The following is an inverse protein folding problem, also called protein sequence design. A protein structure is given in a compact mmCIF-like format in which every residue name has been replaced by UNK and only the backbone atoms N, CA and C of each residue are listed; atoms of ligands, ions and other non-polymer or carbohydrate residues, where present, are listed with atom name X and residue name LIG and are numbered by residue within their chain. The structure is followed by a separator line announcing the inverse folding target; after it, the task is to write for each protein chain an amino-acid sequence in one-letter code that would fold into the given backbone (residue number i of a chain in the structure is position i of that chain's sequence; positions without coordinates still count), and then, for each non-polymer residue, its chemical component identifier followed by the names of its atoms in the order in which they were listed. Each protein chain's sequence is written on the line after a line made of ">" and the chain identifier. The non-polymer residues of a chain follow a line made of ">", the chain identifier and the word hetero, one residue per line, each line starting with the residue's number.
data_IF_402968883342
#
_entry.id   IF_402968883342
#
_cell.length_a   1.000
_cell.length_b   1.000
_cell.length_c   1.000
_cell.angle_alpha   90.00
_cell.angle_beta   90.00
_cell.angle_gamma   90.00
#
_symmetry.space_group_name_H-M   'P 1'
#
loop_
_entity.id
_entity.type
_entity.pdbx_description
1 polymer ?
#
# COMPACT_ATOMS: atom_id res chain seq x y z
N UNK A 1 -5.13 -2.84 -13.93
CA UNK A 1 -4.63 -3.67 -14.68
C UNK A 1 -4.27 -4.86 -13.23
N UNK A 2 -3.91 -5.76 -13.66
CA UNK A 2 -4.23 -7.19 -12.86
C UNK A 2 -2.75 -8.09 -12.39
N UNK A 3 -1.50 -7.36 -12.52
CA UNK A 3 -0.41 -8.59 -12.62
C UNK A 3 -0.41 -9.95 -11.96
N UNK A 4 0.12 -10.64 -12.21
CA UNK A 4 0.02 -12.11 -11.92
C UNK A 4 1.60 -12.57 -11.15
N UNK A 5 1.49 -12.77 -9.46
CA UNK A 5 2.60 -13.27 -9.11
C UNK A 5 2.96 -14.44 -9.38
N UNK A 6 3.95 -15.02 -8.52
CA UNK A 6 5.13 -16.28 -8.89
C UNK A 6 4.58 -17.03 -8.11
N UNK A 7 3.38 -17.31 -7.35
CA UNK A 7 2.80 -18.17 -7.01
C UNK A 7 0.95 -18.40 -7.78
N UNK A 8 1.25 -17.94 -9.05
CA UNK A 8 0.15 -17.83 -9.68
C UNK A 8 -1.37 -17.10 -9.17
N UNK A 9 -1.23 -16.25 -7.74
CA UNK A 9 -2.08 -15.61 -7.49
C UNK A 9 -2.54 -14.19 -8.38
N UNK A 10 -3.52 -13.42 -8.05
CA UNK A 10 -3.57 -11.92 -8.73
C UNK A 10 -4.11 -11.21 -7.93
N UNK A 11 -3.41 -10.09 -8.12
CA UNK A 11 -3.25 -9.02 -7.18
C UNK A 11 -3.92 -7.89 -8.09
N UNK A 12 -5.06 -7.43 -7.74
CA UNK A 12 -5.17 -6.29 -8.14
C UNK A 12 -4.96 -4.74 -8.03
N UNK A 13 -4.85 -4.45 -9.03
CA UNK A 13 -4.56 -2.84 -9.14
C UNK A 13 -5.41 -1.92 -9.55
N UNK A 14 -5.51 -0.57 -9.34
CA UNK A 14 -6.21 0.80 -9.50
C UNK A 14 -5.43 1.42 -10.78
N UNK A 15 -5.62 2.01 -11.65
CA UNK A 15 -4.93 2.55 -12.33
C UNK A 15 -5.62 4.50 -12.29
N UNK A 16 -4.64 4.78 -11.24
CA UNK A 16 -4.88 6.38 -10.59
C UNK A 16 -4.49 7.39 -10.91
N UNK A 17 -3.76 7.02 -11.69
CA UNK A 17 -2.68 7.85 -12.58
C UNK A 17 -3.17 9.30 -12.60
N UNK A 18 -4.36 9.37 -13.19
CA UNK A 18 -4.96 10.55 -13.97
C UNK A 18 -6.24 11.40 -12.71
N UNK A 19 -6.51 10.04 -12.22
CA UNK A 19 -7.22 10.77 -11.18
C UNK A 19 -6.78 11.29 -9.63
N UNK A 20 -6.54 10.39 -8.33
CA UNK A 20 -6.76 10.49 -7.43
C UNK A 20 -4.98 10.80 -7.08
N UNK A 21 -3.94 9.77 -7.75
CA UNK A 21 -2.33 10.71 -8.21
C UNK A 21 -2.12 11.78 -8.19
N UNK A 22 -2.65 12.18 -9.13
CA UNK A 22 -2.65 13.68 -10.11
C UNK A 22 -3.28 15.08 -9.40
N UNK A 23 -4.65 14.89 -8.35
CA UNK A 23 -4.77 14.94 -7.47
C UNK A 23 -4.50 15.38 -5.91
N UNK A 24 -3.52 14.34 -5.50
CA UNK A 24 -3.20 13.65 -4.24
C UNK A 24 -1.71 14.79 -4.27
N UNK A 25 -1.16 15.36 -2.95
CA UNK A 25 0.00 15.34 -2.47
C UNK A 25 0.18 14.12 -2.15
N UNK A 26 1.54 13.81 -2.80
CA UNK A 26 2.35 12.34 -2.52
C UNK A 26 2.75 12.94 -1.34
N UNK A 27 2.28 12.13 -0.07
CA UNK A 27 3.15 11.68 1.26
C UNK A 27 4.51 11.60 1.30
N UNK A 28 5.18 12.75 1.86
CA UNK A 28 6.51 12.22 1.60
C UNK A 28 7.67 11.98 2.86
N UNK A 29 6.35 10.85 3.77
CA UNK A 29 6.87 10.02 4.92
C UNK A 29 8.48 9.35 4.60
N UNK A 30 8.82 9.85 5.32
CA UNK A 30 10.55 9.22 4.86
C UNK A 30 10.63 7.71 5.14
N UNK A 31 10.73 7.04 4.30
CA UNK A 31 11.03 5.59 4.02
C UNK A 31 12.42 4.91 4.32
N UNK A 32 12.60 3.98 5.22
CA UNK A 32 13.36 3.38 5.59
C UNK A 32 14.59 3.12 4.52
N UNK A 33 16.01 2.99 4.56
CA UNK A 33 16.85 2.88 3.72
C UNK A 33 17.42 1.69 4.07
N UNK A 34 17.51 0.54 3.54
CA UNK A 34 18.77 -0.44 3.16
C UNK A 34 19.39 -0.34 4.44
N UNK A 35 20.53 0.28 3.93
CA UNK A 35 21.36 0.73 4.92
C UNK A 35 21.46 1.48 6.35
N UNK A 36 20.27 2.15 6.61
CA UNK A 36 20.16 2.07 8.21
C UNK A 36 19.12 0.99 8.50
N UNK A 37 18.48 0.31 8.05
CA UNK A 37 17.87 -1.23 8.71
C UNK A 37 19.24 -1.84 8.96
N UNK A 38 20.21 -2.36 8.40
CA UNK A 38 21.28 -2.82 8.33
C UNK A 38 22.14 -2.53 9.56
N UNK A 39 22.25 -1.12 9.72
CA UNK A 39 22.63 -0.50 11.07
C UNK A 39 22.10 -0.53 12.64
N UNK A 40 20.56 -0.68 12.06
CA UNK A 40 19.71 -1.51 13.45
C UNK A 40 19.44 -2.16 13.71
N UNK A 41 20.14 -3.52 13.01
CA UNK A 41 20.06 -4.76 12.83
C UNK A 41 21.55 -5.03 13.68
N UNK A 42 22.61 -4.41 13.72
CA UNK A 42 23.39 -4.42 14.27
C UNK A 42 23.68 -5.01 15.78
N UNK A 43 24.73 -6.16 16.00
CA UNK A 43 24.50 -6.82 17.44
C UNK A 43 23.58 -7.67 17.92
N UNK A 44 22.81 -7.93 16.72
CA UNK A 44 21.39 -9.16 16.74
C UNK A 44 22.30 -10.36 16.41
N UNK A 45 21.71 -11.81 16.88
CA UNK A 45 21.80 -13.36 16.37
C UNK A 45 20.98 -13.59 16.07
N UNK A 46 19.64 -13.50 16.31
CA UNK A 46 18.54 -13.71 15.83
C UNK A 46 17.45 -12.61 15.58
N UNK A 47 16.94 -13.16 14.12
CA UNK A 47 15.79 -12.11 13.52
C UNK A 47 14.55 -12.86 13.41
N UNK A 48 13.89 -11.91 12.97
CA UNK A 48 12.46 -12.24 12.92
C UNK A 48 11.57 -11.38 11.29
N UNK A 49 11.03 -12.22 10.56
CA UNK A 49 10.13 -11.56 9.35
C UNK A 49 9.09 -11.57 9.34
N UNK A 50 8.26 -10.88 9.25
CA UNK A 50 6.89 -10.59 9.45
C UNK A 50 6.10 -9.90 8.01
N UNK A 51 5.86 -10.91 7.32
CA UNK A 51 4.96 -11.03 6.02
C UNK A 51 3.97 -10.17 6.42
N UNK A 52 3.05 -9.43 6.09
CA UNK A 52 1.93 -9.07 5.97
C UNK A 52 0.91 -9.66 4.90
N UNK A 53 0.40 -10.33 4.69
CA UNK A 53 -0.90 -10.64 3.50
C UNK A 53 -2.03 -9.46 3.39
N UNK A 54 -1.54 -9.15 1.84
CA UNK A 54 -2.38 -8.23 1.70
C UNK A 54 -2.41 -7.04 2.35
N UNK A 55 -1.17 -6.45 2.58
CA UNK A 55 -1.06 -5.36 3.62
C UNK A 55 -1.89 -3.89 3.51
N UNK A 56 -1.46 -3.86 2.19
CA UNK A 56 -2.49 -2.36 2.27
C UNK A 56 -4.02 -2.15 2.23
N UNK A 57 -4.65 -3.53 1.97
CA UNK A 57 -5.80 -3.98 1.89
C UNK A 57 -6.25 -4.21 3.45
N UNK A 58 -5.45 -4.30 4.59
CA UNK A 58 -5.84 -4.20 5.64
C UNK A 58 -6.25 -2.77 6.51
N UNK A 59 -5.76 -1.66 5.75
CA UNK A 59 -6.15 -0.62 6.14
C UNK A 59 -7.32 0.01 5.61
N UNK A 60 -7.86 0.23 6.16
CA UNK A 60 -9.72 0.88 5.87
C UNK A 60 -9.28 2.32 5.48
N UNK A 61 -9.98 2.77 4.73
CA UNK A 61 -9.94 4.11 3.89
C UNK A 61 -11.17 4.94 4.58
N UNK A 62 -11.14 5.98 4.81
CA UNK A 62 -12.85 6.93 5.38
C UNK A 62 -13.97 7.20 4.64
N UNK A 63 -14.48 7.32 4.78
CA UNK A 63 -15.93 7.37 4.03
C UNK A 63 -15.29 8.15 2.72
N UNK A 64 -14.64 9.78 3.15
CA UNK A 64 -14.83 10.69 2.34
C UNK A 64 -13.69 10.49 1.34
N UNK A 65 -12.71 10.19 1.29
CA UNK A 65 -12.30 9.67 0.01
C UNK A 65 -12.36 8.81 -0.90
N UNK A 66 -13.52 7.45 -0.49
CA UNK A 66 -13.54 6.53 -1.16
C UNK A 66 -14.32 6.66 -2.53
N UNK A 67 -15.30 7.92 -2.79
CA UNK A 67 -15.42 7.99 -4.19
C UNK A 67 -14.44 7.96 -5.31
N UNK A 68 -13.04 8.82 -4.88
CA UNK A 68 -11.92 8.84 -6.22
C UNK A 68 -11.17 7.30 -5.96
N UNK A 69 -11.39 6.45 -5.25
CA UNK A 69 -11.18 4.92 -5.26
C UNK A 69 -11.87 4.19 -5.76
N UNK A 70 -13.09 4.80 -6.61
CA UNK A 70 -13.79 3.79 -7.81
C UNK A 70 -13.30 3.30 -8.91
N UNK A 71 -13.72 1.91 -9.33
CA UNK A 71 -12.86 1.20 -10.52
C UNK A 71 -14.14 0.56 -11.21
N UNK A 72 -13.86 0.44 -12.65
CA UNK A 72 -14.88 0.31 -13.41
C UNK A 72 -14.55 -0.75 -13.69
N UNK A 73 -15.67 -2.23 -13.61
CA UNK A 73 -15.14 -3.66 -14.04
C UNK A 73 -16.49 -4.04 -15.08
N UNK A 74 -16.23 -4.97 -15.62
CA UNK A 74 -16.98 -5.47 -16.63
C UNK A 74 -18.40 -6.16 -15.79
N UNK A 75 -18.37 -5.84 -14.13
CA UNK A 75 -19.85 -6.02 -13.73
C UNK A 75 -20.00 -4.27 -13.17
N UNK A 76 -19.52 -3.66 -13.19
CA UNK A 76 -20.00 -2.41 -12.93
C UNK A 76 -18.80 -1.57 -12.40
N UNK A 77 -19.24 -0.48 -11.58
CA UNK A 77 -18.38 0.40 -11.12
C UNK A 77 -18.40 -0.50 -9.39
N UNK A 78 -17.28 -0.24 -9.01
CA UNK A 78 -16.44 -0.88 -7.51
C UNK A 78 -15.92 0.27 -6.84
N UNK A 79 -16.41 0.30 -5.56
CA UNK A 79 -15.46 1.41 -4.92
C UNK A 79 -14.46 0.61 -3.97
N UNK A 80 -13.39 1.33 -3.49
CA UNK A 80 -12.61 -0.03 -2.56
C UNK A 80 -12.98 0.97 -1.42
N UNK A 81 -12.99 0.12 0.16
CA UNK A 81 -13.16 0.17 1.07
C UNK A 81 -12.04 0.41 2.04
N UNK A 82 -10.91 -0.13 1.34
CA UNK A 82 -9.89 -0.33 2.12
C UNK A 82 -8.51 -0.13 0.89
N UNK A 83 -6.95 0.40 1.43
CA UNK A 83 -6.23 0.92 0.75
C UNK A 83 -6.08 0.00 -0.18
N UNK A 84 -5.89 0.73 -1.93
CA UNK A 84 -5.73 -0.31 -3.29
C UNK A 84 -4.19 -0.14 -3.12
N UNK A 85 -3.83 -1.12 -4.42
CA UNK A 85 -2.52 -0.89 -4.59
C UNK A 85 -2.86 0.10 -5.94
N UNK A 86 -1.86 0.77 -6.28
CA UNK A 86 -1.90 1.66 -7.71
C UNK A 86 -2.17 3.48 -7.29
N UNK A 87 -2.47 3.03 -5.48
CA UNK A 87 -2.14 4.74 -4.75
C UNK A 87 -0.68 5.13 -4.57
N UNK A 88 -0.26 6.09 -5.48
CA UNK A 88 1.38 6.87 -5.18
C UNK A 88 1.40 7.15 -3.51
N UNK A 89 0.77 7.49 -2.63
CA UNK A 89 0.76 8.02 -1.35
C UNK A 89 0.30 6.72 -0.47
N UNK A 90 0.47 5.22 -0.90
CA UNK A 90 0.13 4.21 0.23
C UNK A 90 1.15 3.37 0.31
N UNK A 91 2.45 4.09 0.20
CA UNK A 91 3.58 3.31 0.94
C UNK A 91 4.29 4.16 2.43
N UNK A 92 3.88 5.22 2.20
CA UNK A 92 3.79 6.09 2.93
C UNK A 92 2.73 6.32 3.58
N UNK A 93 1.77 5.98 3.72
CA UNK A 93 0.83 5.80 4.71
C UNK A 93 0.65 4.12 5.53
N UNK A 94 0.77 3.01 5.09
CA UNK A 94 1.53 2.13 5.31
C UNK A 94 3.00 1.94 5.99
N UNK A 95 3.97 2.93 6.02
CA UNK A 95 4.82 3.06 6.65
C UNK A 95 4.74 3.42 8.21
N UNK A 96 3.74 4.73 7.65
CA UNK A 96 3.86 5.46 9.22
C UNK A 96 2.86 4.49 9.94
N UNK A 97 1.76 3.76 9.46
CA UNK A 97 1.06 2.84 10.32
C UNK A 97 1.92 2.20 11.25
N UNK A 98 2.75 1.46 10.40
CA UNK A 98 3.95 0.25 11.30
C UNK A 98 4.60 0.70 12.13
N UNK A 99 5.24 2.31 11.85
CA UNK A 99 6.39 2.69 12.78
C UNK A 99 5.27 2.89 13.65
N UNK A 100 4.02 3.18 14.13
CA UNK A 100 2.75 3.71 15.34
C UNK A 100 2.92 2.11 15.98
N UNK A 101 2.69 1.24 15.43
CA UNK A 101 2.39 -0.55 15.74
C UNK A 101 3.80 -0.85 16.35
N UNK A 102 5.25 -0.68 15.31
CA UNK A 102 5.89 -1.63 16.43
C UNK A 102 6.48 -0.31 16.77
#
# INVERSE_FOLDING_TARGET
>A
MTPVKKDCSVRVCGDFKVTINSQLEVDEYPLLRIADIYASLGGGTLFSVLDLRHAYLQMEVEEHPRPFLTINTIRGLYQYQRLPYGVASAPAIWQRAMDQIL
#
